data_IF_971505762276
#
_entry.id   IF_971505762276
#
_cell.length_a   1.000
_cell.length_b   1.000
_cell.length_c   1.000
_cell.angle_alpha   90.00
_cell.angle_beta   90.00
_cell.angle_gamma   90.00
#
_symmetry.space_group_name_H-M   'P 1'
#
loop_
_entity.id
_entity.type
_entity.pdbx_description
1 polymer ?
#
# COMPACT_ATOMS: atom_id res chain seq x y z
N UNK A 1 45.16 -34.57 13.67
CA UNK A 1 44.48 -34.18 12.98
C UNK A 1 43.92 -33.73 14.34
N UNK A 2 43.69 -33.31 14.25
CA UNK A 2 42.97 -32.83 14.42
C UNK A 2 42.24 -31.40 14.03
N UNK A 3 42.15 -30.93 13.78
CA UNK A 3 41.75 -30.14 13.05
C UNK A 3 40.99 -30.25 12.66
N UNK A 4 40.66 -30.55 11.58
CA UNK A 4 39.55 -30.55 10.70
C UNK A 4 38.64 -30.60 11.33
N UNK A 5 38.27 -30.94 12.26
CA UNK A 5 36.91 -31.19 12.17
C UNK A 5 36.35 -29.80 12.72
N UNK A 6 37.35 -28.75 12.62
CA UNK A 6 36.70 -27.74 12.53
C UNK A 6 36.23 -27.49 12.07
N UNK A 7 36.69 -27.65 10.88
CA UNK A 7 36.25 -26.92 10.18
C UNK A 7 34.64 -27.62 9.44
N UNK A 8 34.42 -28.12 9.33
CA UNK A 8 33.10 -28.26 9.37
C UNK A 8 32.34 -27.30 10.03
N UNK A 9 32.70 -27.39 11.10
CA UNK A 9 31.69 -27.40 11.36
C UNK A 9 31.36 -25.64 10.81
N UNK A 10 32.10 -25.43 10.78
CA UNK A 10 32.04 -23.45 9.91
C UNK A 10 31.07 -23.85 8.90
N UNK A 11 30.74 -24.10 8.53
CA UNK A 11 30.28 -24.44 7.18
C UNK A 11 28.86 -24.34 7.79
N UNK A 12 28.52 -24.80 8.55
CA UNK A 12 27.20 -25.20 8.42
C UNK A 12 26.44 -24.24 8.72
N UNK A 13 26.97 -23.35 9.26
CA UNK A 13 26.41 -22.67 9.43
C UNK A 13 25.91 -21.58 8.52
N UNK A 14 26.84 -21.96 7.77
CA UNK A 14 26.51 -20.93 6.88
C UNK A 14 25.47 -21.24 6.76
N UNK A 15 25.16 -22.65 5.92
CA UNK A 15 24.21 -22.46 5.20
C UNK A 15 23.10 -22.08 5.54
N UNK A 16 22.79 -22.23 6.22
CA UNK A 16 21.96 -21.95 6.69
C UNK A 16 21.37 -20.30 6.59
N UNK A 17 22.00 -20.11 6.61
CA UNK A 17 21.42 -19.42 6.55
C UNK A 17 20.45 -18.65 5.56
N UNK A 18 20.11 -18.63 5.36
CA UNK A 18 19.75 -18.48 4.46
C UNK A 18 18.73 -18.46 4.15
N UNK A 19 18.10 -18.70 4.32
CA UNK A 19 17.46 -18.47 4.02
C UNK A 19 16.54 -17.52 3.66
N UNK A 20 15.93 -17.63 4.07
CA UNK A 20 15.42 -17.00 4.02
C UNK A 20 14.84 -16.23 3.42
N UNK A 21 14.34 -16.00 3.19
CA UNK A 21 13.69 -15.07 2.98
C UNK A 21 13.08 -14.78 2.72
N UNK A 22 11.78 -15.06 2.31
CA UNK A 22 10.88 -14.35 1.53
C UNK A 22 10.77 -13.41 2.02
N UNK A 23 9.66 -13.47 1.47
CA UNK A 23 8.91 -11.96 1.28
C UNK A 23 7.85 -11.85 1.30
N UNK A 24 8.60 -11.29 0.81
CA UNK A 24 7.97 -10.65 0.69
C UNK A 24 6.69 -10.21 -0.09
N UNK A 25 6.15 -11.16 -0.02
CA UNK A 25 4.64 -10.65 -0.21
C UNK A 25 4.18 -9.79 0.42
N UNK A 26 4.57 -9.15 1.03
CA UNK A 26 4.06 -8.17 1.78
C UNK A 26 4.02 -6.96 1.05
N UNK A 27 4.54 -6.53 0.74
CA UNK A 27 4.67 -5.22 0.37
C UNK A 27 3.99 -5.26 -0.62
N UNK A 28 2.78 -5.15 -0.37
CA UNK A 28 1.38 -4.96 -1.28
C UNK A 28 0.92 -3.55 -0.76
N UNK A 29 1.19 -3.12 0.76
CA UNK A 29 0.28 -1.92 0.91
C UNK A 29 1.35 -0.63 0.12
N UNK A 30 0.22 0.24 -0.33
CA UNK A 30 0.57 1.67 -0.13
C UNK A 30 0.63 2.56 0.85
N UNK A 31 1.47 3.51 1.46
CA UNK A 31 1.23 4.05 2.63
C UNK A 31 0.77 5.45 2.03
N UNK A 32 -0.33 6.49 2.21
CA UNK A 32 -0.95 7.01 1.85
C UNK A 32 -1.90 8.17 2.16
N UNK A 33 -2.68 9.16 2.30
CA UNK A 33 -3.44 10.02 3.61
C UNK A 33 -4.31 10.40 2.68
N UNK A 34 -5.25 10.81 3.71
CA UNK A 34 -6.52 11.44 2.57
C UNK A 34 -5.82 13.15 3.20
N UNK A 35 -6.11 14.05 1.65
CA UNK A 35 -5.37 15.69 1.79
C UNK A 35 -6.37 16.45 1.32
N UNK A 36 -6.16 17.57 1.15
CA UNK A 36 -7.20 18.52 0.43
C UNK A 36 -8.94 18.68 0.74
N UNK A 37 -9.14 18.06 1.18
CA UNK A 37 -10.62 17.69 1.64
C UNK A 37 -10.99 18.93 1.82
N UNK A 38 -12.27 19.87 2.02
CA UNK A 38 -12.24 21.29 2.16
C UNK A 38 -13.17 20.50 3.96
N UNK A 39 -12.31 21.48 4.64
CA UNK A 39 -12.53 21.55 5.97
C UNK A 39 -13.90 21.54 6.67
N UNK A 40 -14.33 19.96 7.02
CA UNK A 40 -15.27 20.04 7.73
C UNK A 40 -15.96 18.77 7.18
N UNK A 41 -15.44 18.52 5.78
CA UNK A 41 -16.17 17.70 5.23
C UNK A 41 -15.18 16.05 5.24
N UNK A 42 -15.48 14.88 4.74
CA UNK A 42 -15.03 14.20 4.69
C UNK A 42 -14.67 13.52 3.28
N UNK A 43 -13.34 12.70 2.91
CA UNK A 43 -13.46 11.79 1.62
C UNK A 43 -14.03 10.43 1.42
N UNK A 44 -15.37 10.75 0.56
CA UNK A 44 -16.12 9.50 0.38
C UNK A 44 -15.18 8.33 0.10
N UNK A 45 -15.64 7.23 0.48
CA UNK A 45 -14.83 5.82 -0.51
C UNK A 45 -15.97 4.96 -0.72
N UNK A 46 -15.80 4.91 -1.50
CA UNK A 46 -17.07 4.39 -2.74
C UNK A 46 -16.68 2.75 -3.18
N UNK A 47 -18.17 2.45 -3.54
CA UNK A 47 -18.16 0.88 -3.82
C UNK A 47 -17.33 1.10 -5.14
N UNK A 48 -17.69 1.87 -5.80
CA UNK A 48 -16.87 1.75 -7.56
C UNK A 48 -16.69 2.92 -7.52
N UNK A 49 -15.21 3.07 -8.77
CA UNK A 49 -14.74 3.89 -9.05
C UNK A 49 -15.77 5.62 -9.83
N UNK A 50 -16.67 6.00 -9.25
CA UNK A 50 -17.67 6.76 -9.73
C UNK A 50 -18.42 7.45 -8.79
N UNK A 51 -18.82 9.06 -8.70
CA UNK A 51 -19.14 9.59 -7.82
C UNK A 51 -20.43 9.16 -7.69
N UNK A 52 -21.65 8.27 -8.51
CA UNK A 52 -22.68 8.08 -8.16
C UNK A 52 -23.24 6.49 -7.70
N UNK A 53 -22.00 6.33 -7.16
CA UNK A 53 -21.45 4.54 -6.86
C UNK A 53 -22.02 5.14 -5.25
N UNK A 54 -22.56 3.93 -4.48
CA UNK A 54 -22.71 3.84 -3.00
C UNK A 54 -20.96 4.23 -2.01
N UNK A 55 -21.82 5.39 -0.66
CA UNK A 55 -20.38 5.60 -0.50
C UNK A 55 -20.51 4.83 1.05
N UNK A 56 -19.10 3.81 0.79
CA UNK A 56 -19.17 2.67 2.23
C UNK A 56 -18.97 3.51 3.50
N UNK A 57 -17.86 4.42 3.47
CA UNK A 57 -17.24 5.12 4.51
C UNK A 57 -16.53 6.71 4.32
N UNK A 58 -16.30 7.29 5.04
CA UNK A 58 -15.95 8.74 5.05
C UNK A 58 -14.67 9.01 6.00
N UNK A 59 -13.40 9.93 5.50
CA UNK A 59 -12.29 9.55 6.24
C UNK A 59 -12.26 11.20 6.08
N UNK A 60 -11.54 11.06 7.09
CA UNK A 60 -10.93 13.24 7.77
C UNK A 60 -9.76 13.19 6.94
N UNK A 61 -9.17 14.60 6.48
CA UNK A 61 -7.77 15.10 6.28
C UNK A 61 -7.21 14.16 6.99
N UNK A 62 -5.96 14.01 6.58
CA UNK A 62 -4.75 12.67 7.59
C UNK A 62 -5.21 11.65 8.18
N UNK A 63 -6.42 11.28 7.54
CA UNK A 63 -6.25 9.83 7.67
C UNK A 63 -5.30 8.40 6.43
N UNK A 64 -4.74 7.50 7.50
CA UNK A 64 -4.13 7.05 6.76
C UNK A 64 -4.84 6.11 5.81
N UNK A 65 -4.01 6.16 4.64
CA UNK A 65 -5.03 4.95 3.65
C UNK A 65 -4.19 3.86 3.06
N UNK A 66 -4.29 2.83 3.02
CA UNK A 66 -3.49 1.53 2.65
C UNK A 66 -4.02 1.12 1.27
N UNK A 67 -3.75 2.18 -0.03
CA UNK A 67 -3.89 1.39 -1.18
C UNK A 67 -3.36 0.28 -1.87
N UNK A 68 -3.96 -0.13 -2.86
CA UNK A 68 -3.73 -1.67 -2.95
C UNK A 68 -3.24 -1.55 -4.31
N UNK A 69 -2.77 -0.39 -4.66
CA UNK A 69 -1.58 0.10 -6.12
C UNK A 69 -2.71 0.11 -7.06
N UNK A 70 -3.97 -0.43 -7.23
CA UNK A 70 -4.94 -0.20 -8.33
C UNK A 70 -5.36 1.04 -8.77
N UNK A 71 -5.34 1.68 -9.52
CA UNK A 71 -5.95 3.09 -10.06
C UNK A 71 -6.81 2.95 -11.37
N UNK A 72 -7.56 3.82 -11.73
CA UNK A 72 -8.38 3.19 -12.83
C UNK A 72 -7.10 3.59 -13.91
N UNK A 73 -6.73 2.57 -14.71
CA UNK A 73 -6.36 3.33 -15.89
C UNK A 73 -4.86 3.40 -15.44
N UNK A 74 -3.93 3.03 -14.32
CA UNK A 74 -2.88 3.27 -13.43
C UNK A 74 -2.71 2.35 -12.46
N UNK A 75 -1.58 1.71 -12.38
CA UNK A 75 -1.11 1.08 -11.23
C UNK A 75 0.01 1.76 -10.60
N UNK A 76 -0.03 1.92 -9.32
CA UNK A 76 1.03 2.66 -8.84
C UNK A 76 2.19 2.65 -8.59
N UNK A 77 2.78 1.07 -8.95
CA UNK A 77 3.94 0.81 -8.81
C UNK A 77 5.03 1.23 -10.40
N UNK A 78 3.88 1.74 -10.66
CA UNK A 78 4.81 2.59 -12.16
C UNK A 78 5.21 4.02 -12.07
N UNK A 79 5.00 4.35 -10.44
CA UNK A 79 5.48 5.59 -10.31
C UNK A 79 5.82 5.36 -8.71
N UNK A 80 6.23 4.51 -8.39
CA UNK A 80 6.69 4.29 -6.38
C UNK A 80 8.05 4.81 -6.96
N UNK A 81 8.83 4.94 -7.26
CA UNK A 81 10.31 5.26 -7.33
C UNK A 81 10.45 6.74 -7.67
N UNK A 82 9.11 7.59 -7.87
CA UNK A 82 8.95 8.75 -8.41
C UNK A 82 8.55 9.57 -6.91
N UNK A 83 9.10 10.82 -6.97
CA UNK A 83 9.20 11.88 -5.77
C UNK A 83 7.81 11.92 -5.68
N UNK A 84 6.90 12.12 -4.44
CA UNK A 84 5.42 12.32 -3.73
C UNK A 84 4.96 13.37 -4.45
N UNK A 85 5.57 14.05 -5.11
CA UNK A 85 5.27 15.15 -6.01
C UNK A 85 4.36 14.70 -7.63
N UNK A 86 5.49 14.01 -7.77
CA UNK A 86 4.92 12.51 -9.20
C UNK A 86 4.10 11.92 -9.24
N UNK A 87 3.76 11.18 -8.05
CA UNK A 87 2.87 10.19 -7.72
C UNK A 87 1.42 10.80 -7.57
N UNK A 88 1.80 11.88 -6.88
CA UNK A 88 0.31 12.66 -6.60
C UNK A 88 -0.51 13.25 -7.79
N UNK A 89 0.20 13.58 -8.62
CA UNK A 89 0.02 14.35 -9.59
C UNK A 89 -0.49 13.31 -10.80
N UNK A 90 -0.04 11.64 -10.64
CA UNK A 90 -0.44 10.57 -11.74
C UNK A 90 -1.90 9.93 -10.82
N UNK A 91 -2.33 9.98 -9.20
CA UNK A 91 -3.52 9.88 -9.25
C UNK A 91 -4.63 10.97 -9.48
N UNK A 92 -4.29 12.19 -9.62
CA UNK A 92 -5.24 13.33 -9.12
C UNK A 92 -5.80 12.72 -10.11
N UNK A 93 -6.27 12.69 -11.55
CA UNK A 93 -7.39 12.56 -12.20
C UNK A 93 -8.02 11.22 -12.22
N UNK A 94 -7.76 10.54 -11.43
CA UNK A 94 -8.28 8.94 -11.67
C UNK A 94 -8.45 8.53 -10.11
N UNK A 95 -9.04 7.34 -10.12
CA UNK A 95 -9.83 7.10 -8.56
C UNK A 95 -8.83 5.94 -8.48
N UNK A 96 -8.61 5.24 -7.03
CA UNK A 96 -7.49 4.46 -6.72
C UNK A 96 -8.21 4.16 -5.47
N UNK A 97 -8.01 2.13 -5.51
CA UNK A 97 -8.81 1.24 -4.90
C UNK A 97 -7.65 1.26 -3.40
N UNK A 98 -8.90 1.40 -2.24
CA UNK A 98 -8.11 1.45 -0.72
C UNK A 98 -8.55 0.00 -0.25
N UNK A 99 -7.87 -0.08 0.94
CA UNK A 99 -8.19 -1.52 1.69
C UNK A 99 -8.94 -0.63 2.93
N UNK A 100 -10.41 -1.24 3.00
CA UNK A 100 -11.27 -0.65 3.96
C UNK A 100 -10.59 -1.31 5.60
N UNK A 101 -10.07 -2.08 5.54
CA UNK A 101 -9.79 -2.29 6.80
C UNK A 101 -8.84 -3.92 6.73
N UNK A 102 -7.32 -3.30 6.29
CA UNK A 102 -6.67 -4.13 6.27
C UNK A 102 -6.12 -5.15 7.63
N UNK A 103 -6.68 -4.20 8.61
CA UNK A 103 -5.95 -5.64 9.92
C UNK A 103 -7.29 -6.18 10.55
N UNK A 104 -8.40 -6.09 9.77
CA UNK A 104 -9.25 -6.56 10.59
C UNK A 104 -9.40 -7.86 10.62
N UNK A 105 -10.79 -8.65 10.15
CA UNK A 105 -11.31 -9.69 10.50
C UNK A 105 -10.12 -10.78 9.65
N UNK A 106 -9.63 -10.49 8.59
CA UNK A 106 -9.06 -11.22 7.54
C UNK A 106 -9.60 -11.22 6.33
N UNK A 107 -10.79 -10.40 6.18
CA UNK A 107 -11.35 -10.17 5.40
C UNK A 107 -10.92 -8.69 4.57
N UNK A 108 -9.96 -8.68 3.98
CA UNK A 108 -10.05 -7.40 3.26
C UNK A 108 -10.78 -6.38 2.52
N UNK A 109 -11.76 -5.54 2.98
CA UNK A 109 -12.53 -5.71 1.61
C UNK A 109 -12.43 -4.01 1.05
N UNK A 110 -12.40 -3.45 0.08
CA UNK A 110 -11.53 -2.46 -1.06
C UNK A 110 -12.85 -1.24 -0.99
N UNK A 111 -12.33 -0.44 -1.88
CA UNK A 111 -13.31 0.64 -1.85
C UNK A 111 -12.42 1.65 -2.92
N UNK A 112 -13.01 3.01 -3.48
CA UNK A 112 -12.60 3.62 -4.10
C UNK A 112 -12.36 5.10 -3.90
N UNK A 113 -11.70 5.61 -4.11
CA UNK A 113 -11.25 7.31 -3.52
C UNK A 113 -11.05 7.90 -4.56
N UNK A 114 -11.58 9.38 -4.65
CA UNK A 114 -11.02 10.46 -5.75
C UNK A 114 -9.19 10.36 -5.57
N UNK A 115 -8.52 10.18 -6.68
CA UNK A 115 -7.28 10.48 -6.33
C UNK A 115 -6.86 11.78 -6.45
N UNK A 116 -7.82 12.76 -6.45
CA UNK A 116 -7.43 14.07 -6.47
C UNK A 116 -7.09 14.38 -4.51
N UNK A 117 -7.85 13.62 -3.64
CA UNK A 117 -8.06 13.82 -2.34
C UNK A 117 -6.90 13.16 -1.37
N UNK A 118 -5.94 12.37 -1.97
CA UNK A 118 -4.84 11.58 -1.43
C UNK A 118 -3.45 12.13 -1.76
N UNK A 119 -2.69 11.72 -1.11
CA UNK A 119 -0.92 11.96 -1.22
C UNK A 119 -0.36 10.78 -0.53
N UNK A 120 0.75 11.03 -0.76
CA UNK A 120 1.61 9.76 -0.12
C UNK A 120 2.20 10.49 1.25
N UNK A 121 2.08 9.24 2.08
CA UNK A 121 2.19 9.63 3.29
C UNK A 121 4.28 10.19 3.75
#
# INVERSE_FOLDING_TARGET
MLRLKSELTRWVLAGVLTVTSVPAVAATFFGWQVAGVPSGDLLNVRAYPSHKSQVLVGYANGTPLSLTGRCKGLHLNRVAGQPAWRQRQAVRSTWCEVWLDPTGSGRFRAGWVSGRYIRPL
#
